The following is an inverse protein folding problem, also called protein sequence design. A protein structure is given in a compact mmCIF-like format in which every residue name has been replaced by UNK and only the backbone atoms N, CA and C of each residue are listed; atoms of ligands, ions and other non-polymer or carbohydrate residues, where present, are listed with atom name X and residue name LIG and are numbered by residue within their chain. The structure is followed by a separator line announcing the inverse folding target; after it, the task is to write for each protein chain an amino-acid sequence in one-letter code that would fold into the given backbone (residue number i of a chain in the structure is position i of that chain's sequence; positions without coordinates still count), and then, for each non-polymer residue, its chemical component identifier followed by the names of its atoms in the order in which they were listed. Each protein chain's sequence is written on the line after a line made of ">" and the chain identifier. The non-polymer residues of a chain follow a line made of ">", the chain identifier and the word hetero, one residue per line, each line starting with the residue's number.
data_IF_394777693354
#
_entry.id   IF_394777693354
#
_cell.length_a   1.000
_cell.length_b   1.000
_cell.length_c   1.000
_cell.angle_alpha   90.00
_cell.angle_beta   90.00
_cell.angle_gamma   90.00
#
_symmetry.space_group_name_H-M   'P 1'
#
loop_
_entity.id
_entity.type
_entity.pdbx_description
1 polymer ?
#
# COMPACT_ATOMS: atom_id res chain seq x y z
N UNK A 1 17.67 6.46 -3.87
CA UNK A 1 17.14 6.11 -1.91
C UNK A 1 16.86 7.80 -1.28
N UNK A 2 15.90 7.87 -0.53
CA UNK A 2 15.92 9.10 0.55
C UNK A 2 17.34 8.99 1.51
N UNK A 3 17.87 10.31 2.20
CA UNK A 3 18.83 10.20 2.96
C UNK A 3 18.01 9.25 4.40
N UNK A 4 19.02 8.15 5.04
CA UNK A 4 18.61 7.67 6.61
C UNK A 4 18.01 8.85 7.57
N UNK A 5 18.53 10.57 6.73
CA UNK A 5 18.03 11.63 8.06
C UNK A 5 17.11 12.35 7.32
N UNK A 6 16.13 11.37 6.26
CA UNK A 6 14.84 11.99 5.86
C UNK A 6 13.86 11.98 6.68
N UNK A 7 12.73 13.19 7.35
CA UNK A 7 12.13 12.68 7.67
C UNK A 7 10.39 13.00 7.19
N UNK A 8 9.34 13.21 7.62
CA UNK A 8 8.19 12.47 7.12
C UNK A 8 7.62 13.76 6.48
N UNK A 9 8.18 15.23 7.07
CA UNK A 9 8.06 16.42 6.47
C UNK A 9 8.82 16.38 5.75
N UNK A 10 9.80 16.36 5.87
CA UNK A 10 10.65 16.36 3.92
C UNK A 10 9.87 15.44 2.91
N UNK A 11 9.72 14.24 2.88
CA UNK A 11 8.84 13.79 1.86
C UNK A 11 7.32 14.38 1.75
N UNK A 12 6.17 14.61 3.08
CA UNK A 12 5.58 15.63 2.53
C UNK A 12 5.60 16.55 1.63
N UNK A 13 6.87 17.83 2.20
CA UNK A 13 6.91 18.98 1.10
C UNK A 13 7.48 18.33 -0.09
N UNK A 14 8.25 17.39 -0.44
CA UNK A 14 8.21 17.23 -1.91
C UNK A 14 6.71 16.76 -2.52
N UNK A 15 5.91 16.32 -1.90
CA UNK A 15 4.56 15.47 -2.28
C UNK A 15 3.73 16.38 -2.26
N UNK A 16 4.15 17.71 -1.91
CA UNK A 16 3.08 19.02 -1.84
C UNK A 16 3.34 19.93 -3.02
N UNK A 17 5.04 20.08 -3.10
CA UNK A 17 5.43 21.00 -4.79
C UNK A 17 5.18 19.89 -5.88
N UNK A 18 5.16 18.62 -5.74
CA UNK A 18 4.83 17.63 -6.81
C UNK A 18 2.99 18.04 -7.23
N UNK A 19 1.95 17.61 -6.06
CA UNK A 19 0.77 17.82 -6.58
C UNK A 19 0.29 19.78 -6.71
N UNK A 20 1.06 20.59 -6.61
CA UNK A 20 1.66 21.69 -7.49
C UNK A 20 1.29 21.67 -8.62
N UNK A 21 2.93 21.35 -8.93
CA UNK A 21 2.78 20.63 -10.72
C UNK A 21 2.52 20.18 -11.37
N UNK A 22 1.04 19.13 -10.29
CA UNK A 22 0.26 18.00 -10.86
C UNK A 22 -1.12 18.09 -10.27
N UNK A 23 -1.83 19.10 -10.25
CA UNK A 23 -3.27 19.46 -9.69
C UNK A 23 -4.44 18.71 -10.41
N UNK A 24 -4.22 17.92 -11.05
CA UNK A 24 -5.61 16.80 -11.79
C UNK A 24 -4.90 15.72 -10.94
N UNK A 25 -3.69 15.37 -10.51
CA UNK A 25 -3.22 14.13 -9.58
C UNK A 25 -4.28 14.10 -8.42
N UNK A 26 -4.14 13.23 -7.49
CA UNK A 26 -4.27 12.44 -6.12
C UNK A 26 -3.34 11.38 -5.80
N UNK A 27 -3.19 11.70 -4.73
CA UNK A 27 -1.84 10.41 -3.71
C UNK A 27 -2.73 9.99 -2.55
N UNK A 28 -2.69 8.59 -3.17
CA UNK A 28 -3.05 7.82 -1.53
C UNK A 28 -1.89 7.51 -0.93
N UNK A 29 -1.61 8.10 0.22
CA UNK A 29 -0.51 7.72 0.96
C UNK A 29 -0.80 6.83 2.25
N UNK A 30 0.01 5.52 2.45
CA UNK A 30 -0.04 4.75 3.85
C UNK A 30 1.00 5.38 4.51
N UNK A 31 0.44 5.48 5.73
CA UNK A 31 1.71 5.66 6.85
C UNK A 31 1.64 4.17 8.11
N UNK A 32 2.62 3.92 8.38
CA UNK A 32 2.58 2.95 9.35
C UNK A 32 3.93 3.43 10.82
N UNK A 33 3.34 3.04 12.09
CA UNK A 33 4.72 2.90 12.69
C UNK A 33 5.33 1.38 12.62
N UNK A 34 6.77 1.79 11.55
CA UNK A 34 7.80 0.54 11.78
C UNK A 34 8.43 0.28 13.22
N UNK A 35 7.94 -1.04 13.39
CA UNK A 35 8.56 -1.63 15.07
C UNK A 35 10.11 -1.97 14.30
N UNK A 36 10.95 -1.50 15.72
CA UNK A 36 12.62 -2.21 15.65
C UNK A 36 13.43 -0.61 14.71
N UNK A 37 13.19 0.19 14.12
CA UNK A 37 13.90 1.31 13.48
C UNK A 37 14.12 2.26 14.22
N UNK A 38 14.02 2.27 15.56
CA UNK A 38 14.57 3.13 16.55
C UNK A 38 13.62 4.40 17.12
N UNK A 39 12.36 4.50 16.37
CA UNK A 39 11.52 5.28 16.27
C UNK A 39 10.33 4.50 17.56
N UNK A 40 10.37 5.49 18.74
CA UNK A 40 9.19 5.05 20.09
C UNK A 40 8.01 5.03 19.55
N UNK A 41 7.85 4.19 20.10
CA UNK A 41 5.84 4.09 19.56
C UNK A 41 5.32 4.53 21.19
N UNK A 42 5.12 5.70 21.28
CA UNK A 42 4.58 6.53 22.27
C UNK A 42 3.37 7.88 21.71
N UNK A 43 3.03 8.48 23.07
CA UNK A 43 2.24 9.53 22.69
C UNK A 43 2.88 10.86 22.37
N UNK A 44 4.17 11.08 22.25
CA UNK A 44 5.00 12.34 21.47
C UNK A 44 4.63 12.09 19.82
N UNK A 45 4.93 10.69 19.77
CA UNK A 45 5.23 10.45 18.24
C UNK A 45 4.28 10.42 17.86
N UNK A 46 2.60 10.25 18.07
CA UNK A 46 1.26 10.20 17.32
C UNK A 46 0.69 11.66 17.80
N UNK A 47 1.54 12.58 19.06
CA UNK A 47 1.17 14.07 19.11
C UNK A 47 1.73 14.58 17.81
N UNK A 48 2.85 14.77 17.71
CA UNK A 48 3.22 14.81 16.32
C UNK A 48 2.56 14.56 15.06
N UNK A 49 2.38 13.46 14.70
CA UNK A 49 1.67 13.37 13.57
C UNK A 49 0.20 13.61 13.65
N UNK A 50 -0.49 13.90 14.87
CA UNK A 50 -1.86 14.42 15.14
C UNK A 50 -1.84 16.27 14.51
N UNK A 51 -0.43 16.73 15.03
CA UNK A 51 -0.51 18.40 15.23
C UNK A 51 0.15 18.25 13.59
N UNK A 52 0.83 17.72 12.87
CA UNK A 52 0.81 17.87 11.77
C UNK A 52 -0.16 17.93 10.63
N UNK A 53 -1.10 17.06 10.88
CA UNK A 53 -1.88 17.07 9.65
C UNK A 53 -2.98 18.04 9.87
N UNK A 54 -2.97 18.70 11.59
CA UNK A 54 -4.26 19.62 11.80
C UNK A 54 -3.64 21.01 11.76
N UNK A 55 -2.17 21.20 11.15
CA UNK A 55 -1.38 22.20 10.98
C UNK A 55 -1.25 22.69 9.18
N UNK A 56 -0.78 23.81 9.28
CA UNK A 56 -0.72 24.42 7.85
C UNK A 56 1.11 23.25 7.52
N UNK A 57 1.15 23.29 6.67
CA UNK A 57 0.75 23.56 5.34
C UNK A 57 -0.24 22.26 5.02
N UNK A 58 -0.21 20.99 5.70
CA UNK A 58 -1.19 19.92 5.47
C UNK A 58 -2.63 20.17 5.95
N UNK A 59 -3.66 20.98 6.17
CA UNK A 59 -4.43 21.16 6.46
C UNK A 59 -5.45 21.47 4.52
N UNK A 60 -4.48 22.11 4.05
CA UNK A 60 -4.82 22.57 2.68
C UNK A 60 -4.22 21.26 1.61
N UNK A 61 -3.07 20.49 1.77
CA UNK A 61 -2.87 19.43 1.27
C UNK A 61 -3.35 17.94 1.41
N UNK A 62 -3.98 17.92 2.56
CA UNK A 62 -4.48 16.94 2.43
C UNK A 62 -6.07 16.91 3.23
N UNK A 63 -7.04 15.97 2.56
CA UNK A 63 -8.35 15.36 2.01
C UNK A 63 -8.56 15.10 3.87
N UNK A 64 -9.33 16.27 4.59
CA UNK A 64 -9.77 16.57 5.68
C UNK A 64 -10.86 15.59 6.29
N UNK A 65 -11.57 14.58 5.47
CA UNK A 65 -12.70 13.64 5.66
C UNK A 65 -12.01 12.36 6.45
N UNK A 66 -12.76 11.74 7.67
CA UNK A 66 -12.26 10.61 7.98
C UNK A 66 -13.32 9.27 7.86
N UNK A 67 -12.27 8.79 8.08
CA UNK A 67 -13.15 7.04 7.74
C UNK A 67 -14.05 7.18 6.47
N UNK A 68 -13.76 7.83 5.05
CA UNK A 68 -13.97 8.08 4.29
C UNK A 68 -13.26 8.00 2.93
N UNK A 69 -13.20 7.46 1.92
CA UNK A 69 -12.41 7.43 0.75
C UNK A 69 -12.69 8.71 0.12
N UNK A 70 -13.62 9.14 -0.27
CA UNK A 70 -14.11 10.51 -0.83
C UNK A 70 -13.97 10.08 -2.43
N UNK A 71 -14.67 11.26 -3.08
CA UNK A 71 -14.51 11.25 -4.94
C UNK A 71 -13.09 11.69 -5.04
N UNK A 72 -12.84 11.07 -6.44
CA UNK A 72 -11.31 11.61 -7.17
C UNK A 72 -11.19 13.36 -6.87
N UNK A 73 -12.48 13.88 -7.47
CA UNK A 73 -12.82 15.20 -7.52
C UNK A 73 -12.95 16.15 -6.52
N UNK A 74 -12.80 15.15 -4.58
CA UNK A 74 -12.45 16.05 -3.84
C UNK A 74 -10.99 15.91 -3.27
N UNK A 75 -10.15 14.92 -4.04
CA UNK A 75 -9.13 14.57 -3.50
C UNK A 75 -7.81 15.00 -4.92
N UNK A 76 -7.98 15.47 -5.71
CA UNK A 76 -7.72 16.35 -6.91
C UNK A 76 -6.60 17.52 -5.96
N UNK A 77 -5.19 17.61 -6.10
CA UNK A 77 -4.58 18.25 -5.82
C UNK A 77 -3.81 17.83 -4.56
N UNK A 78 -4.22 16.83 -3.86
CA UNK A 78 -4.48 16.50 -2.39
C UNK A 78 -4.17 15.34 -2.20
N UNK A 79 -3.39 14.87 -0.92
CA UNK A 79 -3.32 13.44 -0.36
C UNK A 79 -4.74 13.07 0.57
N UNK A 80 -4.84 11.79 0.03
CA UNK A 80 -5.76 10.97 1.46
C UNK A 80 -5.19 9.76 1.73
N UNK A 81 -4.89 9.55 3.74
CA UNK A 81 -3.81 9.24 4.03
C UNK A 81 -5.16 7.74 4.40
N UNK A 82 -4.44 6.63 3.64
CA UNK A 82 -4.00 5.32 4.36
C UNK A 82 -3.68 5.41 5.84
N UNK A 83 -4.44 5.27 7.07
CA UNK A 83 -3.63 5.21 8.33
C UNK A 83 -3.94 3.74 8.84
N UNK A 84 -2.34 3.43 8.71
CA UNK A 84 -1.89 2.46 9.30
C UNK A 84 -1.42 2.24 10.81
N UNK A 85 -1.93 2.98 11.68
CA UNK A 85 -1.58 3.23 12.77
C UNK A 85 -2.57 3.91 13.83
N UNK A 86 -2.81 3.86 14.98
CA UNK A 86 -3.33 4.47 15.91
C UNK A 86 -3.38 5.20 16.76
N UNK A 87 -4.07 6.56 16.99
CA UNK A 87 -4.29 7.07 18.15
C UNK A 87 -4.74 6.98 19.42
N UNK A 88 -5.00 5.79 19.53
CA UNK A 88 -5.92 5.12 20.65
C UNK A 88 -4.87 5.60 21.91
N UNK A 89 -3.58 5.78 21.55
CA UNK A 89 -2.61 6.32 23.35
C UNK A 89 -2.99 7.52 23.24
N UNK A 90 -3.59 8.82 22.64
CA UNK A 90 -4.10 9.96 22.98
C UNK A 90 -5.18 9.98 23.48
N UNK A 91 -5.31 11.44 23.97
CA UNK A 91 -6.32 11.92 24.91
C UNK A 91 -7.44 11.70 24.08
N UNK A 92 -8.91 11.65 24.64
CA UNK A 92 -10.38 11.66 23.34
C UNK A 92 -10.26 12.47 23.29
N UNK A 93 -9.94 14.19 23.65
CA UNK A 93 -10.16 15.34 22.98
C UNK A 93 -10.01 15.69 21.79
N UNK A 94 -8.48 14.56 21.22
CA UNK A 94 -7.95 14.54 20.04
C UNK A 94 -9.12 14.11 18.67
N UNK A 95 -9.82 14.99 18.51
CA UNK A 95 -11.32 14.23 17.45
C UNK A 95 -11.03 14.20 16.44
N UNK A 96 -10.20 15.54 15.79
CA UNK A 96 -9.81 16.09 14.20
C UNK A 96 -8.93 14.84 13.47
N UNK A 97 -9.42 13.37 13.33
CA UNK A 97 -8.35 12.58 12.74
C UNK A 97 -8.89 12.80 11.50
N UNK A 98 -8.09 11.90 10.72
CA UNK A 98 -8.57 12.13 8.71
C UNK A 98 -8.16 11.07 8.16
N UNK A 99 -8.55 11.03 6.90
CA UNK A 99 -8.11 9.55 6.28
C UNK A 99 -8.81 8.16 6.75
N UNK A 100 -8.70 7.29 5.75
CA UNK A 100 -8.83 5.52 6.21
C UNK A 100 -8.09 5.32 7.30
N UNK A 101 -8.88 5.07 8.38
CA UNK A 101 -8.33 4.21 9.19
C UNK A 101 -8.46 2.50 8.84
N UNK A 102 -7.15 2.23 8.80
CA UNK A 102 -7.34 0.52 8.90
C UNK A 102 -6.09 0.05 9.88
N UNK A 103 -7.03 -0.31 10.42
CA UNK A 103 -7.12 -0.65 11.88
C UNK A 103 -5.30 -1.21 11.99
N UNK A 104 -4.26 -1.44 12.83
CA UNK A 104 -3.06 -2.03 12.42
C UNK A 104 -3.62 -3.61 13.31
N UNK A 105 -4.72 -3.57 14.46
CA UNK A 105 -4.54 -4.65 14.83
C UNK A 105 -5.33 -5.67 14.17
N UNK A 106 -5.96 -5.21 13.20
CA UNK A 106 -6.96 -5.95 11.81
C UNK A 106 -5.88 -6.30 10.67
N UNK A 107 -4.93 -5.48 10.77
CA UNK A 107 -3.88 -6.02 10.03
C UNK A 107 -2.74 -6.92 10.44
N UNK A 108 -3.51 -8.47 10.03
CA UNK A 108 -2.54 -9.45 10.44
C UNK A 108 -1.53 -9.87 9.48
N UNK A 109 -0.72 -10.12 10.72
CA UNK A 109 0.70 -10.48 9.62
C UNK A 109 0.89 -11.72 8.66
N UNK A 110 1.46 -10.95 7.75
CA UNK A 110 1.36 -12.11 6.84
C UNK A 110 0.21 -12.21 6.24
N UNK A 111 -0.78 -11.64 6.06
CA UNK A 111 -2.16 -12.08 5.63
C UNK A 111 -2.64 -11.58 4.24
N UNK A 112 -3.12 -13.29 4.01
CA UNK A 112 -3.58 -13.18 2.33
C UNK A 112 -5.00 -12.86 2.22
N UNK A 113 -5.73 -12.62 2.88
CA UNK A 113 -7.30 -12.08 2.94
C UNK A 113 -7.47 -11.48 4.26
N UNK A 114 -7.31 -10.28 4.39
CA UNK A 114 -7.32 -9.06 5.30
C UNK A 114 -8.75 -8.34 4.96
N UNK A 115 -9.45 -8.16 6.20
CA UNK A 115 -10.88 -7.80 5.84
C UNK A 115 -11.24 -6.41 6.88
N UNK A 116 -10.96 -5.33 6.55
CA UNK A 116 -11.09 -4.14 7.54
C UNK A 116 -12.44 -3.16 7.16
N UNK A 117 -13.19 -3.20 8.15
CA UNK A 117 -14.01 -2.38 8.04
C UNK A 117 -13.37 -1.07 8.60
N UNK A 118 -13.72 0.18 7.73
CA UNK A 118 -12.65 1.21 7.91
C UNK A 118 -14.10 2.13 7.96
N UNK A 119 -15.38 2.14 8.03
CA UNK A 119 -16.79 2.89 8.68
C UNK A 119 -17.58 1.59 8.44
N UNK A 120 -18.00 1.44 9.53
CA UNK A 120 -19.04 0.70 10.10
C UNK A 120 -20.47 1.16 9.20
N UNK A 121 -20.98 2.67 9.47
CA UNK A 121 -21.93 3.71 9.09
C UNK A 121 -22.11 3.12 7.62
N UNK A 122 -21.57 2.88 6.67
CA UNK A 122 -21.46 3.25 5.39
C UNK A 122 -21.17 1.89 4.70
N UNK A 123 -21.03 0.72 5.93
CA UNK A 123 -20.30 -0.47 5.17
C UNK A 123 -19.22 -0.58 4.19
N UNK A 124 -18.40 0.67 4.64
CA UNK A 124 -17.38 0.13 3.62
C UNK A 124 -15.64 -0.21 4.45
N UNK A 125 -15.28 -1.45 3.45
CA UNK A 125 -14.41 -2.64 3.67
C UNK A 125 -13.15 -2.61 3.06
N UNK A 126 -12.25 -2.44 3.38
CA UNK A 126 -10.93 -2.44 2.87
C UNK A 126 -10.55 -4.26 3.01
N UNK A 127 -10.29 -4.86 1.62
CA UNK A 127 -9.70 -5.74 1.25
C UNK A 127 -8.44 -6.01 0.87
N UNK A 128 -7.66 -6.75 1.52
CA UNK A 128 -6.02 -5.87 1.60
C UNK A 128 -5.20 -7.93 1.43
N UNK A 129 -4.10 -8.26 0.79
CA UNK A 129 -3.76 -8.96 0.83
C UNK A 129 -1.83 -8.10 0.88
N UNK A 130 -1.36 -8.39 1.97
CA UNK A 130 -0.37 -8.53 2.39
C UNK A 130 0.85 -9.65 2.63
N UNK A 131 0.43 -10.45 1.76
CA UNK A 131 1.63 -11.94 2.14
C UNK A 131 2.62 -11.85 1.75
N UNK A 132 3.64 -11.04 2.64
CA UNK A 132 5.01 -10.99 2.63
C UNK A 132 6.16 -11.64 2.25
N UNK A 133 5.99 -12.64 2.98
CA UNK A 133 7.06 -13.42 3.60
C UNK A 133 6.12 -14.79 2.51
N UNK A 134 6.63 -15.67 1.92
CA UNK A 134 6.40 -16.74 1.25
C UNK A 134 6.63 -18.11 2.34
N UNK A 135 5.63 -18.78 3.03
CA UNK A 135 5.62 -19.89 3.67
C UNK A 135 5.67 -21.39 3.34
N UNK A 136 6.84 -21.36 2.04
CA UNK A 136 7.04 -22.58 1.40
C UNK A 136 8.44 -23.16 2.03
N UNK A 137 8.10 -24.64 2.17
CA UNK A 137 9.55 -25.32 2.65
C UNK A 137 11.00 -24.70 1.94
N UNK A 138 11.86 -24.51 2.95
CA UNK A 138 13.42 -24.43 2.00
C UNK A 138 13.88 -25.40 1.14
N UNK A 139 14.29 -24.70 0.28
CA UNK A 139 14.79 -25.58 -1.04
C UNK A 139 13.58 -25.21 -1.95
N UNK A 140 12.28 -24.81 -1.91
CA UNK A 140 11.18 -24.78 -2.96
C UNK A 140 12.08 -23.84 -3.78
N UNK A 141 13.17 -22.78 -4.02
CA UNK A 141 13.63 -21.63 -4.84
C UNK A 141 12.90 -21.31 -5.55
N UNK A 142 13.44 -20.22 -6.28
CA UNK A 142 12.88 -19.00 -6.70
C UNK A 142 11.37 -19.15 -7.77
N UNK A 143 11.29 -20.29 -8.74
CA UNK A 143 10.18 -20.13 -9.23
C UNK A 143 9.19 -20.91 -9.13
N UNK A 144 9.25 -21.95 -7.49
CA UNK A 144 7.80 -22.00 -7.16
C UNK A 144 7.50 -20.88 -5.69
N UNK A 145 8.03 -20.32 -4.93
CA UNK A 145 7.79 -18.97 -4.59
C UNK A 145 7.06 -18.32 -5.47
N UNK A 146 7.74 -17.57 -6.56
CA UNK A 146 7.61 -16.86 -7.06
C UNK A 146 6.25 -16.98 -8.09
N UNK A 147 5.41 -17.89 -8.14
CA UNK A 147 4.54 -18.95 -8.82
C UNK A 147 3.64 -18.58 -7.92
N UNK A 148 3.94 -19.05 -6.56
CA UNK A 148 2.81 -19.00 -5.06
C UNK A 148 2.25 -17.92 -5.29
N UNK A 149 3.07 -16.47 -4.89
CA UNK A 149 3.25 -15.30 -4.52
C UNK A 149 2.26 -15.05 -5.83
N UNK A 150 2.51 -15.02 -7.16
CA UNK A 150 1.44 -14.49 -8.25
C UNK A 150 0.34 -15.19 -8.54
N UNK A 151 0.25 -16.48 -8.12
CA UNK A 151 -1.06 -16.55 -8.04
C UNK A 151 -2.16 -15.92 -6.48
N UNK A 152 -1.32 -15.86 -5.51
CA UNK A 152 -2.11 -15.44 -4.55
C UNK A 152 -2.43 -13.96 -4.79
N UNK A 153 -1.13 -13.13 -5.57
CA UNK A 153 -1.61 -11.94 -6.26
C UNK A 153 -3.18 -11.86 -7.05
N UNK A 154 -2.92 -12.47 -7.99
CA UNK A 154 -3.88 -12.64 -9.00
C UNK A 154 -4.96 -13.13 -8.65
N UNK A 155 -5.19 -14.29 -7.10
CA UNK A 155 -6.72 -14.44 -6.82
C UNK A 155 -6.99 -13.15 -6.44
N UNK A 156 -6.49 -12.13 -5.76
CA UNK A 156 -6.96 -11.06 -4.77
C UNK A 156 -7.22 -10.08 -5.74
N UNK A 157 -6.53 -9.68 -7.03
CA UNK A 157 -6.83 -8.97 -7.82
C UNK A 157 -8.33 -9.36 -8.55
N UNK A 158 -8.72 -11.12 -8.79
CA UNK A 158 -9.80 -11.31 -9.55
C UNK A 158 -10.54 -11.14 -8.74
N UNK A 159 -10.78 -11.44 -7.83
CA UNK A 159 -11.93 -10.95 -6.72
C UNK A 159 -12.31 -9.33 -6.19
N UNK A 160 -11.35 -8.63 -6.69
CA UNK A 160 -11.47 -7.06 -6.84
C UNK A 160 -12.30 -6.84 -8.29
N UNK A 161 -11.92 -7.42 -9.56
CA UNK A 161 -12.81 -7.57 -10.57
C UNK A 161 -13.91 -7.96 -10.03
N UNK A 162 -14.11 -9.17 -9.71
CA UNK A 162 -15.51 -9.97 -9.68
C UNK A 162 -16.41 -10.03 -8.38
N UNK A 163 -16.22 -9.17 -7.25
CA UNK A 163 -16.87 -8.65 -6.55
C UNK A 163 -16.61 -7.59 -6.20
N UNK A 164 -17.31 -6.98 -4.59
CA UNK A 164 -17.34 -5.94 -4.16
C UNK A 164 -17.29 -4.45 -4.89
N UNK A 165 -17.37 -4.12 -6.43
CA UNK A 165 -16.80 -3.36 -6.70
C UNK A 165 -17.21 -1.57 -6.30
N UNK A 166 -17.54 -1.73 -5.18
CA UNK A 166 -17.58 -0.64 -4.47
C UNK A 166 -17.09 -0.39 -2.99
N UNK A 167 -15.83 -1.22 -2.76
CA UNK A 167 -14.91 -1.59 -1.48
C UNK A 167 -13.36 -0.92 -1.64
N UNK A 168 -12.71 -1.12 -0.79
CA UNK A 168 -11.46 -0.41 -0.99
C UNK A 168 -10.67 -2.30 -1.03
N UNK A 169 -9.92 -2.43 -2.40
CA UNK A 169 -8.93 -3.48 -2.68
C UNK A 169 -7.16 -2.97 -2.65
N UNK A 170 -6.52 -3.68 -1.81
CA UNK A 170 -4.85 -3.34 -1.55
C UNK A 170 -4.30 -4.44 -2.04
N UNK A 171 -3.76 -4.92 -3.08
CA UNK A 171 -3.29 -6.02 -3.03
C UNK A 171 -1.48 -5.90 -3.73
N UNK A 172 -0.85 -6.71 -2.24
CA UNK A 172 0.90 -6.24 -2.39
C UNK A 172 1.52 -6.97 -3.43
N UNK A 173 1.71 -7.21 -4.35
CA UNK A 173 2.70 -8.48 -5.49
C UNK A 173 4.22 -7.77 -4.85
N UNK A 174 4.88 -7.68 -3.89
CA UNK A 174 5.66 -7.49 -3.50
C UNK A 174 6.10 -9.02 -2.30
N UNK A 175 7.55 -9.51 -1.81
CA UNK A 175 7.42 -10.46 -1.42
C UNK A 175 8.67 -10.89 -0.78
N UNK A 176 9.24 -11.85 0.04
CA UNK A 176 10.12 -12.25 0.37
C UNK A 176 10.15 -13.61 0.42
N UNK A 177 11.34 -14.63 0.55
CA UNK A 177 11.68 -16.09 1.15
C UNK A 177 13.17 -15.77 1.77
N UNK A 178 13.37 -14.89 2.44
CA UNK A 178 15.14 -14.88 2.56
C UNK A 178 15.40 -15.83 3.68
N UNK A 179 14.36 -16.80 4.18
CA UNK A 179 15.16 -17.92 4.90
C UNK A 179 15.02 -19.66 4.11
N UNK A 180 14.88 -19.21 2.04
CA UNK A 180 15.28 -20.16 1.62
C UNK A 180 16.54 -20.41 0.94
N UNK A 181 16.92 -21.52 0.44
CA UNK A 181 17.88 -21.61 0.12
C UNK A 181 18.32 -22.34 -1.63
N UNK A 182 18.90 -21.20 -2.33
CA UNK A 182 19.24 -19.81 -1.89
C UNK A 182 18.41 -18.82 -1.54
N UNK A 183 18.81 -17.83 -0.69
CA UNK A 183 17.60 -16.83 -0.18
C UNK A 183 16.62 -16.08 -1.33
N UNK A 184 15.56 -15.60 -1.14
CA UNK A 184 14.67 -15.14 -1.98
C UNK A 184 14.30 -13.88 -1.69
N UNK A 185 15.58 -13.03 -2.19
CA UNK A 185 15.56 -11.34 -1.92
C UNK A 185 14.05 -10.77 -2.24
N UNK A 186 13.73 -9.54 -1.76
CA UNK A 186 12.41 -8.58 -3.12
C UNK A 186 12.81 -8.67 -4.37
N UNK A 187 14.30 -8.57 -5.07
CA UNK A 187 14.62 -8.15 -5.98
C UNK A 187 14.19 -9.86 -6.81
N UNK A 188 14.62 -10.89 -6.04
CA UNK A 188 14.13 -12.10 -6.94
C UNK A 188 12.62 -12.24 -7.05
N UNK A 189 12.29 -11.88 -5.93
CA UNK A 189 10.76 -12.52 -6.06
C UNK A 189 10.12 -11.05 -7.17
N UNK A 190 10.34 -9.95 -7.41
CA UNK A 190 9.66 -8.95 -8.43
C UNK A 190 10.31 -9.23 -9.57
N UNK A 191 11.54 -9.47 -9.75
CA UNK A 191 12.06 -9.83 -11.00
C UNK A 191 12.74 -10.72 -11.83
N UNK A 192 12.37 -11.74 -10.94
CA UNK A 192 13.43 -12.94 -11.17
C UNK A 192 14.81 -13.16 -10.79
N UNK A 193 15.84 -13.89 -11.75
CA UNK A 193 17.12 -14.40 -11.18
C UNK A 193 18.00 -14.00 -12.01
N UNK A 194 17.31 -13.13 -13.06
CA UNK A 194 17.87 -12.97 -14.46
C UNK A 194 18.42 -13.44 -15.59
N UNK A 195 17.60 -14.76 -15.50
CA UNK A 195 17.55 -15.46 -16.45
C UNK A 195 16.47 -16.22 -16.84
N UNK A 196 15.97 -17.13 -16.63
CA UNK A 196 14.94 -17.50 -17.08
C UNK A 196 13.42 -17.82 -15.99
N UNK A 197 14.14 -17.55 -14.74
CA UNK A 197 12.56 -17.71 -14.26
C UNK A 197 12.06 -15.75 -14.04
N UNK A 198 11.40 -15.77 -14.65
CA UNK A 198 10.14 -14.72 -14.25
C UNK A 198 10.00 -14.06 -13.35
N UNK A 199 9.87 -13.18 -12.81
CA UNK A 199 9.72 -12.44 -11.33
C UNK A 199 8.02 -12.00 -11.61
N UNK A 200 7.36 -11.81 -10.31
CA UNK A 200 5.99 -12.15 -9.95
C UNK A 200 6.04 -10.39 -11.09
N UNK A 201 6.67 -9.26 -11.17
CA UNK A 201 5.93 -8.02 -12.31
C UNK A 201 6.39 -8.62 -13.46
N UNK A 202 7.39 -9.48 -14.05
CA UNK A 202 7.46 -9.96 -15.45
C UNK A 202 6.20 -10.74 -15.82
N UNK A 203 5.45 -11.56 -14.97
CA UNK A 203 4.39 -12.79 -15.44
C UNK A 203 2.76 -11.65 -14.52
N UNK A 204 3.00 -10.69 -14.17
CA UNK A 204 2.00 -9.58 -14.05
C UNK A 204 1.45 -9.12 -15.60
N UNK A 205 2.03 -8.35 -15.87
CA UNK A 205 2.37 -7.30 -17.29
C UNK A 205 1.14 -8.23 -18.46
N UNK A 206 1.30 -9.38 -18.69
CA UNK A 206 0.54 -9.79 -19.80
C UNK A 206 -1.14 -10.56 -19.41
N UNK A 207 -0.82 -11.36 -17.46
CA UNK A 207 -2.39 -11.45 -16.82
C UNK A 207 -2.80 -9.84 -17.37
N UNK A 208 -2.15 -8.63 -16.27
CA UNK A 208 -3.05 -7.37 -16.56
C UNK A 208 -3.39 -7.40 -17.89
N UNK A 209 -2.92 -7.04 -18.88
CA UNK A 209 -2.95 -6.46 -20.11
C UNK A 209 -4.20 -7.31 -21.24
N UNK A 210 -4.05 -9.01 -20.73
CA UNK A 210 -5.37 -9.52 -21.02
C UNK A 210 -6.95 -9.32 -20.47
N UNK A 211 -6.60 -8.35 -19.65
CA UNK A 211 -7.76 -7.79 -18.42
C UNK A 211 -8.25 -6.63 -18.42
N UNK A 212 -7.26 -5.85 -19.31
CA UNK A 212 -7.17 -4.42 -19.60
C UNK A 212 -8.83 -3.76 -19.67
N UNK A 213 -8.90 -2.43 -18.64
CA UNK A 213 -10.44 -2.09 -18.20
C UNK A 213 -11.29 -2.44 -17.13
N UNK A 214 -10.28 -3.45 -17.04
CA UNK A 214 -11.17 -3.87 -15.27
C UNK A 214 -10.47 -3.29 -13.96
N UNK A 215 -11.49 -3.27 -12.99
CA UNK A 215 -10.86 -2.75 -11.76
C UNK A 215 -10.33 -3.69 -10.77
N UNK A 216 -8.81 -3.64 -10.94
CA UNK A 216 -8.00 -4.48 -10.25
C UNK A 216 -8.13 -3.66 -8.86
N UNK A 217 -8.33 -2.60 -8.52
CA UNK A 217 -8.06 -2.05 -6.73
C UNK A 217 -6.30 -1.14 -6.84
N UNK A 218 -6.18 -1.33 -5.71
CA UNK A 218 -4.79 -0.91 -5.84
C UNK A 218 -3.55 -2.22 -5.87
N UNK A 219 -2.67 -2.18 -6.55
CA UNK A 219 -2.01 -2.84 -6.78
C UNK A 219 -0.20 -2.30 -6.30
N UNK A 220 0.41 -2.93 -4.86
CA UNK A 220 1.74 -2.51 -4.70
C UNK A 220 2.54 -3.24 -4.94
N UNK A 221 3.70 -2.23 -5.59
CA UNK A 221 4.73 -3.19 -6.40
C UNK A 221 6.30 -2.94 -5.77
N UNK A 222 7.75 -3.70 -5.71
CA UNK A 222 8.39 -3.59 -5.64
C UNK A 222 9.13 -3.15 -6.72
N UNK A 223 9.54 -2.54 -7.11
CA UNK A 223 10.93 -2.30 -8.36
C UNK A 223 9.96 -2.35 -9.50
N UNK A 224 9.00 -1.00 -9.51
CA UNK A 224 7.59 -0.66 -10.61
C UNK A 224 8.01 -0.39 -11.67
N UNK A 225 9.28 0.34 -11.82
CA UNK A 225 9.53 1.13 -13.00
C UNK A 225 10.54 -0.12 -13.91
N UNK A 226 10.88 -1.25 -13.46
CA UNK A 226 12.05 -2.29 -13.87
C UNK A 226 11.44 -3.48 -14.89
N UNK A 227 10.03 -3.22 -15.07
CA UNK A 227 9.20 -3.90 -15.96
C UNK A 227 8.50 -2.66 -16.90
N UNK A 228 9.12 -2.22 -18.06
CA UNK A 228 8.26 -1.93 -18.83
C UNK A 228 6.99 -1.76 -19.24
N UNK A 229 6.10 -1.47 -19.22
CA UNK A 229 4.57 -1.67 -19.37
C UNK A 229 3.81 -2.19 -18.20
N UNK A 230 4.47 -2.22 -17.45
CA UNK A 230 3.70 -3.50 -15.83
C UNK A 230 2.86 -1.63 -15.70
N UNK A 231 3.08 -0.57 -14.64
CA UNK A 231 2.26 0.22 -14.58
C UNK A 231 1.53 1.00 -15.52
N UNK A 232 1.41 0.87 -16.70
CA UNK A 232 0.89 1.43 -18.02
C UNK A 232 -0.34 0.12 -17.61
N UNK A 233 0.26 -1.26 -17.80
CA UNK A 233 -1.20 -1.88 -17.70
C UNK A 233 -2.00 -1.93 -16.41
N UNK A 234 -1.97 -1.30 -15.46
CA UNK A 234 -2.36 -0.94 -14.43
C UNK A 234 -3.27 -0.16 -14.32
N UNK A 235 -2.25 0.94 -15.10
CA UNK A 235 -3.41 2.35 -15.42
C UNK A 235 -4.25 2.33 -16.56
N UNK A 236 -4.07 1.40 -17.11
CA UNK A 236 -4.76 2.06 -18.71
C UNK A 236 -6.11 1.35 -18.72
N UNK A 237 -7.19 2.18 -18.51
CA UNK A 237 -8.49 2.06 -18.09
C UNK A 237 -8.86 1.75 -19.73
#
# INVERSE_FOLDING_TARGET
>A
MLSPTTTIEDVFFGFYSWLDKHPTEALLISINHESGTGTPNNAKFYEHLYDLFNSSPATEYWVQSNRTLGTLGEARGKMVLLQRFSYDILPDYNTKRIGIYLDPNQWTDNGANISIVYNNAKNQIAYIKDYYEIGLDIGAGAAENIQWKFNTTTAHIQDAIDNHPDQLYISFASSEHNVDLPPEPPRVMALGNGTEIQGVNQKLLPWLQERKGSRFGIIMLDFFDSVPGLVEAIISV
#
